data_IF_598705900093
#
_entry.id   IF_598705900093
#
_cell.length_a   1.000
_cell.length_b   1.000
_cell.length_c   1.000
_cell.angle_alpha   90.00
_cell.angle_beta   90.00
_cell.angle_gamma   90.00
#
_symmetry.space_group_name_H-M   'P 1'
#
loop_
_entity.id
_entity.type
_entity.pdbx_description
1 polymer ?
#
# COMPACT_ATOMS: atom_id res chain seq x y z
N UNK A 1 31.57 2.17 -16.06
CA UNK A 1 30.46 0.81 -16.18
C UNK A 1 30.12 0.49 -17.58
N UNK A 2 30.63 -0.61 -18.29
CA UNK A 2 30.24 -0.52 -19.73
C UNK A 2 29.02 -1.65 -19.90
N UNK A 3 27.78 -1.48 -20.38
CA UNK A 3 26.89 -2.20 -20.48
C UNK A 3 26.93 -3.17 -21.63
N UNK A 4 26.29 -4.16 -21.67
CA UNK A 4 26.07 -4.54 -23.29
C UNK A 4 24.44 -4.87 -23.62
N UNK A 5 24.38 -4.42 -24.97
CA UNK A 5 22.83 -4.19 -25.23
C UNK A 5 22.71 -5.96 -25.73
N UNK A 6 21.84 -6.26 -25.79
CA UNK A 6 21.12 -7.92 -25.55
C UNK A 6 19.90 -7.81 -26.55
N UNK A 7 19.50 -8.97 -26.91
CA UNK A 7 17.96 -9.52 -27.48
C UNK A 7 17.34 -9.81 -26.28
N UNK A 8 15.77 -9.09 -26.01
CA UNK A 8 14.85 -9.55 -24.82
C UNK A 8 13.94 -9.54 -25.86
N UNK A 9 13.51 -10.58 -26.15
CA UNK A 9 12.40 -11.21 -27.09
C UNK A 9 12.23 -10.18 -28.27
N UNK A 10 11.67 -9.71 -28.90
CA UNK A 10 11.95 -9.16 -30.00
C UNK A 10 12.39 -7.34 -29.95
N UNK A 11 12.29 -6.79 -28.83
CA UNK A 11 13.38 -5.67 -28.11
C UNK A 11 15.41 -6.24 -27.47
N UNK A 12 15.62 -4.82 -28.12
CA UNK A 12 16.86 -4.95 -27.25
C UNK A 12 16.94 -4.37 -25.79
N UNK A 13 17.61 -4.73 -24.70
CA UNK A 13 17.95 -4.00 -23.27
C UNK A 13 18.98 -4.13 -23.19
N UNK A 14 19.37 -3.83 -21.87
CA UNK A 14 20.77 -3.83 -21.26
C UNK A 14 20.29 -4.72 -19.70
N UNK A 15 21.00 -4.85 -19.14
CA UNK A 15 21.18 -5.58 -17.90
C UNK A 15 21.94 -4.61 -16.92
N UNK A 16 21.12 -4.01 -16.02
CA UNK A 16 22.02 -3.04 -15.22
C UNK A 16 22.66 -3.68 -13.73
N UNK A 17 23.45 -3.68 -13.63
CA UNK A 17 23.88 -4.38 -12.22
C UNK A 17 23.15 -4.12 -10.82
N UNK A 18 22.75 -4.90 -9.90
CA UNK A 18 22.45 -4.45 -8.69
C UNK A 18 23.03 -3.87 -8.24
N UNK A 19 24.12 -3.57 -7.83
CA UNK A 19 25.45 -3.04 -7.34
C UNK A 19 25.41 -1.51 -7.63
N UNK A 20 24.79 -1.24 -9.62
CA UNK A 20 24.50 -0.27 -9.96
C UNK A 20 22.83 0.39 -9.15
N UNK A 21 22.38 -0.47 -8.87
CA UNK A 21 20.91 -0.16 -8.71
C UNK A 21 20.90 0.18 -7.12
N UNK A 22 21.37 -0.59 -6.20
CA UNK A 22 21.54 0.18 -4.78
C UNK A 22 22.14 1.25 -4.74
N UNK A 23 23.29 1.60 -5.73
CA UNK A 23 23.71 3.20 -5.34
C UNK A 23 22.67 4.13 -5.43
N UNK A 24 21.96 4.24 -6.49
CA UNK A 24 21.24 4.87 -7.03
C UNK A 24 20.02 4.92 -6.11
N UNK A 25 19.77 3.95 -5.12
CA UNK A 25 18.69 3.19 -4.45
C UNK A 25 17.15 2.83 -5.31
N UNK A 26 17.66 2.33 -6.45
CA UNK A 26 16.12 1.76 -7.30
C UNK A 26 16.52 0.37 -7.24
N UNK A 27 15.03 0.01 -6.90
CA UNK A 27 14.84 -1.60 -6.89
C UNK A 27 13.85 -2.19 -7.33
N UNK A 28 13.40 -2.95 -7.57
CA UNK A 28 12.26 -3.83 -8.46
C UNK A 28 11.28 -3.20 -8.17
N UNK A 29 10.57 -3.44 -9.54
CA UNK A 29 9.40 -2.11 -9.22
C UNK A 29 9.48 -0.38 -10.11
N UNK A 30 10.83 -0.53 -9.18
CA UNK A 30 11.12 1.57 -9.94
C UNK A 30 11.22 1.59 -11.32
N UNK A 31 11.15 2.72 -11.68
CA UNK A 31 11.34 3.54 -13.27
C UNK A 31 12.29 3.45 -13.04
N UNK A 32 13.34 3.85 -14.27
CA UNK A 32 13.92 4.66 -14.78
C UNK A 32 14.26 5.32 -15.75
N UNK A 33 14.47 6.38 -15.93
CA UNK A 33 13.91 7.47 -16.81
C UNK A 33 15.19 8.32 -18.15
N UNK A 34 15.28 7.29 -19.26
CA UNK A 34 15.96 8.04 -20.39
C UNK A 34 15.31 9.24 -20.87
N UNK A 35 16.88 9.95 -20.52
CA UNK A 35 16.83 11.40 -20.71
C UNK A 35 18.23 11.63 -22.13
N UNK A 36 17.92 11.73 -23.01
CA UNK A 36 19.07 11.91 -24.07
C UNK A 36 19.74 10.88 -24.31
N UNK A 37 20.96 10.69 -23.70
CA UNK A 37 21.22 9.93 -23.71
C UNK A 37 22.13 9.13 -22.38
N UNK A 38 21.22 9.49 -21.27
CA UNK A 38 22.04 9.01 -20.34
C UNK A 38 20.45 8.44 -19.55
N UNK A 39 20.64 7.29 -18.92
CA UNK A 39 19.55 6.77 -17.83
C UNK A 39 20.00 7.16 -16.32
N UNK A 40 18.54 7.57 -16.02
CA UNK A 40 18.73 8.12 -14.11
C UNK A 40 17.15 7.64 -13.21
N UNK A 41 17.72 7.41 -12.41
CA UNK A 41 16.36 7.05 -11.32
C UNK A 41 15.32 8.08 -11.81
N UNK A 42 14.08 7.90 -11.43
CA UNK A 42 12.85 8.74 -11.43
C UNK A 42 13.01 8.86 -9.89
N UNK A 43 13.71 9.39 -9.25
CA UNK A 43 13.58 9.13 -8.12
C UNK A 43 12.59 9.58 -6.86
N UNK A 44 11.67 10.69 -7.47
CA UNK A 44 11.24 11.14 -6.87
C UNK A 44 9.62 11.04 -7.05
N UNK A 45 9.49 10.17 -7.78
CA UNK A 45 7.81 9.53 -8.15
C UNK A 45 7.47 8.50 -7.34
N UNK A 46 8.42 7.73 -7.97
CA UNK A 46 8.00 6.45 -6.80
C UNK A 46 8.47 6.25 -5.28
N UNK A 47 9.22 6.90 -4.21
CA UNK A 47 8.91 6.73 -3.15
C UNK A 47 7.50 7.98 -2.64
N UNK A 48 7.35 9.10 -3.16
CA UNK A 48 6.16 9.60 -3.36
C UNK A 48 4.79 9.18 -3.93
N UNK A 49 4.85 8.47 -4.41
CA UNK A 49 3.62 7.96 -5.12
C UNK A 49 3.45 6.40 -3.89
N UNK A 50 3.90 5.74 -3.50
CA UNK A 50 3.92 4.58 -2.39
C UNK A 50 3.74 5.45 -0.79
N UNK A 51 4.53 6.39 -0.57
CA UNK A 51 4.19 7.29 0.62
C UNK A 51 2.89 7.88 0.40
N UNK A 52 2.49 8.75 -0.75
CA UNK A 52 1.32 9.23 -1.04
C UNK A 52 0.09 8.06 -0.89
N UNK A 53 0.50 7.42 -1.55
CA UNK A 53 -0.99 6.15 -1.25
C UNK A 53 -0.77 5.37 0.19
N UNK A 54 0.39 5.12 1.35
CA UNK A 54 -0.05 4.87 2.34
C UNK A 54 -0.04 5.72 3.28
N UNK A 55 -0.14 7.23 3.18
CA UNK A 55 -0.45 8.44 3.52
C UNK A 55 -2.14 8.07 3.51
N UNK A 56 -2.70 8.07 2.04
CA UNK A 56 -4.12 7.98 1.58
C UNK A 56 -5.11 6.85 2.77
N UNK A 57 -4.35 5.64 2.65
CA UNK A 57 -4.80 4.71 3.45
C UNK A 57 -5.41 5.32 4.90
N UNK A 58 -3.72 5.94 5.47
CA UNK A 58 -4.06 6.08 6.82
C UNK A 58 -5.52 6.98 6.78
N UNK A 59 -5.51 7.95 5.66
CA UNK A 59 -5.90 8.98 6.22
C UNK A 59 -7.61 8.31 6.24
N UNK A 60 -7.32 7.25 5.33
CA UNK A 60 -9.23 6.87 4.53
C UNK A 60 -9.18 5.94 5.94
N UNK A 61 -8.59 5.61 6.65
CA UNK A 61 -8.49 4.58 8.37
C UNK A 61 -8.97 5.95 9.46
N UNK A 62 -8.27 7.21 9.28
CA UNK A 62 -8.30 8.22 9.82
C UNK A 62 -9.78 8.68 10.15
N UNK A 63 -10.16 8.07 8.79
CA UNK A 63 -11.48 9.11 8.74
C UNK A 63 -12.80 7.84 9.18
N UNK A 64 -12.56 6.32 9.24
CA UNK A 64 -13.09 5.42 9.79
C UNK A 64 -13.35 5.72 11.23
N UNK A 65 -11.70 6.10 11.97
CA UNK A 65 -11.88 6.09 13.22
C UNK A 65 -12.83 7.71 13.80
N UNK A 66 -12.53 8.42 12.91
CA UNK A 66 -13.80 9.79 13.14
C UNK A 66 -14.82 9.49 13.66
N UNK A 67 -15.34 8.80 12.36
CA UNK A 67 -17.08 8.78 12.32
C UNK A 67 -17.71 7.41 12.65
N UNK A 68 -16.91 6.05 13.37
CA UNK A 68 -17.11 5.15 13.92
C UNK A 68 -16.71 4.79 15.13
N UNK A 69 -17.34 4.00 15.70
CA UNK A 69 -16.92 3.36 17.37
C UNK A 69 -15.84 2.37 17.12
N UNK A 70 -14.65 2.17 17.75
CA UNK A 70 -14.12 0.86 17.65
C UNK A 70 -15.08 -0.38 17.67
N UNK A 71 -16.15 -0.56 18.28
CA UNK A 71 -16.85 -1.88 18.24
C UNK A 71 -17.33 -1.67 16.94
N UNK A 72 -18.26 -0.70 16.71
CA UNK A 72 -18.75 -0.78 14.78
C UNK A 72 -17.49 -1.11 13.64
N UNK A 73 -16.21 -0.81 14.40
CA UNK A 73 -15.35 -0.95 13.00
C UNK A 73 -14.88 -2.35 13.18
N UNK A 74 -15.02 -3.07 14.41
CA UNK A 74 -14.90 -4.49 14.67
C UNK A 74 -15.99 -5.54 13.78
N UNK A 75 -17.49 -5.06 14.33
CA UNK A 75 -18.29 -5.76 13.66
C UNK A 75 -18.25 -5.70 12.46
N UNK A 76 -17.95 -4.42 12.07
CA UNK A 76 -17.93 -3.95 10.02
C UNK A 76 -16.73 -5.40 9.53
N UNK A 77 -15.74 -5.40 10.15
CA UNK A 77 -14.52 -6.09 9.62
C UNK A 77 -14.95 -7.34 9.82
N UNK A 78 -15.30 -7.77 10.91
CA UNK A 78 -15.92 -9.63 11.12
C UNK A 78 -16.54 -9.88 9.92
N UNK A 79 -17.84 -9.37 9.73
CA UNK A 79 -18.67 -9.27 8.84
C UNK A 79 -17.85 -9.86 7.50
N UNK A 80 -16.99 -8.48 6.94
CA UNK A 80 -16.27 -8.50 5.50
C UNK A 80 -15.58 -9.83 5.32
N UNK A 81 -14.52 -9.93 6.48
CA UNK A 81 -13.56 -11.04 6.92
C UNK A 81 -14.61 -12.29 6.51
N UNK A 82 -15.62 -12.76 7.29
CA UNK A 82 -16.54 -13.81 7.33
C UNK A 82 -16.81 -13.97 5.84
N UNK A 83 -16.88 -12.86 5.25
CA UNK A 83 -17.80 -13.02 3.76
C UNK A 83 -16.89 -13.33 2.74
N UNK A 84 -15.46 -12.85 2.92
CA UNK A 84 -14.40 -13.00 1.86
C UNK A 84 -14.21 -14.47 2.33
N UNK A 85 -13.73 -15.22 3.72
CA UNK A 85 -13.42 -16.19 4.03
C UNK A 85 -14.09 -17.35 3.01
N UNK A 86 -15.54 -17.19 2.81
CA UNK A 86 -16.55 -17.83 2.31
C UNK A 86 -16.49 -17.97 0.68
N UNK A 87 -16.20 -17.14 0.45
CA UNK A 87 -15.96 -16.20 -0.83
C UNK A 87 -14.56 -17.14 -1.84
N UNK A 88 -13.62 -17.19 -0.64
CA UNK A 88 -12.11 -17.49 -1.35
C UNK A 88 -11.42 -16.54 -1.01
N UNK A 89 -11.60 -15.27 -0.89
CA UNK A 89 -10.71 -13.91 -1.17
C UNK A 89 -10.05 -14.06 0.10
N UNK A 90 -9.29 -15.00 0.26
CA UNK A 90 -8.40 -14.98 1.37
C UNK A 90 -6.62 -14.11 1.60
N UNK A 91 -6.21 -13.61 1.90
CA UNK A 91 -4.90 -13.20 1.85
C UNK A 91 -4.43 -13.27 3.68
N UNK A 92 -3.05 -13.09 3.50
CA UNK A 92 -2.57 -13.17 4.80
C UNK A 92 -2.60 -12.43 5.76
N UNK A 93 -2.77 -11.34 5.30
CA UNK A 93 -3.15 -9.89 5.89
C UNK A 93 -4.29 -10.18 6.90
N UNK A 94 -5.73 -10.75 6.37
CA UNK A 94 -6.60 -11.01 7.11
C UNK A 94 -6.11 -11.55 8.19
N UNK A 95 -5.44 -13.06 8.16
CA UNK A 95 -5.00 -13.66 9.64
C UNK A 95 -4.83 -12.88 10.54
N UNK A 96 -3.85 -11.43 10.48
CA UNK A 96 -3.68 -11.00 11.22
C UNK A 96 -4.77 -9.89 11.55
N UNK A 97 -5.28 -9.44 11.11
CA UNK A 97 -6.66 -8.49 11.05
C UNK A 97 -7.23 -8.94 12.13
N UNK A 98 -7.66 -10.85 11.77
CA UNK A 98 -8.78 -11.24 12.65
C UNK A 98 -8.36 -11.20 14.37
N UNK A 99 -6.84 -11.38 13.95
CA UNK A 99 -6.55 -11.46 15.44
C UNK A 99 -6.13 -10.50 16.21
N UNK A 100 -5.95 -9.05 15.87
CA UNK A 100 -6.34 -8.06 16.54
C UNK A 100 -7.47 -7.70 16.30
N UNK A 101 -8.82 -7.64 15.69
CA UNK A 101 -9.87 -7.72 15.79
C UNK A 101 -10.49 -8.18 17.47
N UNK A 102 -10.37 -9.84 17.38
CA UNK A 102 -10.49 -10.49 18.22
C UNK A 102 -10.11 -10.52 19.40
N UNK A 103 -9.23 -9.75 19.05
CA UNK A 103 -7.97 -9.55 20.94
C UNK A 103 -8.73 -8.27 21.97
N UNK A 104 -9.59 -7.53 21.24
CA UNK A 104 -10.08 -7.07 22.00
C UNK A 104 -10.12 -5.56 22.52
N UNK A 105 -8.43 -5.34 22.04
CA UNK A 105 -7.51 -4.24 22.58
C UNK A 105 -7.55 -3.09 21.34
N UNK A 106 -8.37 -1.87 22.14
CA UNK A 106 -8.31 -0.59 21.26
C UNK A 106 -7.35 -0.31 20.83
N UNK A 107 -6.18 -0.27 21.34
CA UNK A 107 -4.76 0.38 21.24
C UNK A 107 -4.14 -0.33 19.76
N UNK A 108 -4.73 -1.92 20.02
CA UNK A 108 -4.12 -2.74 18.86
C UNK A 108 -4.65 -2.43 18.01
N UNK A 109 -5.70 -2.43 17.64
CA UNK A 109 -6.68 -1.69 16.29
C UNK A 109 -6.33 -0.31 15.70
N UNK A 110 -6.27 0.51 16.70
CA UNK A 110 -5.75 1.98 16.43
C UNK A 110 -4.30 1.88 15.72
N UNK A 111 -3.66 1.02 16.41
CA UNK A 111 -2.20 1.18 15.97
C UNK A 111 -1.57 0.52 14.89
N UNK A 112 -2.67 -0.87 13.90
CA UNK A 112 -3.05 -0.81 13.11
C UNK A 112 -3.66 -0.07 11.98
N UNK A 113 -4.43 0.51 12.27
CA UNK A 113 -5.16 1.75 11.37
C UNK A 113 -4.45 2.68 11.28
N UNK A 114 -3.72 3.59 11.93
CA UNK A 114 -3.68 4.79 12.45
C UNK A 114 -1.76 5.11 12.17
N UNK A 115 -1.15 3.89 11.99
CA UNK A 115 0.67 3.98 12.84
C UNK A 115 1.27 3.83 11.16
N UNK A 116 2.58 4.59 11.90
CA UNK A 116 3.04 4.68 10.30
C UNK A 116 4.76 3.67 10.10
N UNK A 117 4.59 2.47 10.89
CA UNK A 117 5.48 1.63 10.89
C UNK A 117 5.05 0.71 9.63
N UNK A 118 6.12 -0.37 9.43
CA UNK A 118 6.04 -0.61 8.36
C UNK A 118 4.89 -1.78 8.28
N UNK A 119 4.66 -2.54 9.63
CA UNK A 119 3.38 -3.86 9.85
C UNK A 119 2.49 -2.59 9.58
N UNK A 120 1.89 -1.55 10.47
CA UNK A 120 0.80 -0.72 9.96
C UNK A 120 0.43 -0.43 8.16
N UNK A 121 1.57 0.19 7.70
CA UNK A 121 1.10 0.43 6.36
C UNK A 121 1.20 -0.74 5.65
N UNK A 122 1.88 -2.13 5.86
CA UNK A 122 1.53 -3.59 4.91
C UNK A 122 -0.21 -4.45 4.93
N UNK A 123 -0.82 -3.93 6.71
CA UNK A 123 -1.58 -4.03 6.87
C UNK A 123 -3.04 -3.52 6.16
N UNK A 124 -2.26 -2.30 5.90
CA UNK A 124 -3.81 -1.19 5.85
C UNK A 124 -3.55 -1.52 3.84
N UNK A 125 -2.65 -2.71 3.50
CA UNK A 125 -3.02 -2.30 1.67
C UNK A 125 -4.15 -3.43 1.94
N UNK A 126 -4.96 -4.42 2.78
CA UNK A 126 -6.03 -5.14 3.03
C UNK A 126 -6.41 -4.69 3.97
N UNK A 127 -7.17 -3.70 3.85
CA UNK A 127 -8.27 -3.29 4.99
C UNK A 127 -9.42 -3.74 4.96
N UNK A 128 -9.99 -4.94 6.30
CA UNK A 128 -11.10 -5.11 6.66
C UNK A 128 -12.47 -4.52 6.82
N UNK A 129 -12.02 -2.78 6.83
CA UNK A 129 -13.27 -2.08 7.60
C UNK A 129 -13.62 -1.52 6.25
N UNK A 130 -13.65 -1.82 5.33
CA UNK A 130 -14.18 -1.48 4.00
C UNK A 130 -15.87 -1.02 4.56
N UNK A 131 -16.51 -0.09 3.97
CA UNK A 131 -17.91 -0.15 3.67
C UNK A 131 -18.42 1.17 4.76
N UNK A 132 -17.48 1.88 5.31
CA UNK A 132 -17.54 2.36 6.77
C UNK A 132 -17.95 3.66 6.65
N UNK A 133 -17.23 4.17 5.59
CA UNK A 133 -17.41 5.40 5.06
C UNK A 133 -18.14 5.98 3.72
N UNK A 134 -18.87 7.02 3.82
CA UNK A 134 -19.77 7.13 2.43
C UNK A 134 -18.83 7.08 1.07
N UNK A 135 -19.56 6.88 0.09
CA UNK A 135 -18.92 6.97 -1.19
C UNK A 135 -17.94 8.47 -1.60
N UNK A 136 -18.93 9.37 -0.90
CA UNK A 136 -18.44 10.58 -1.56
C UNK A 136 -17.20 11.22 -0.44
N UNK A 137 -17.28 10.81 0.56
CA UNK A 137 -15.99 11.20 1.48
C UNK A 137 -15.16 10.12 0.80
N UNK A 138 -15.15 9.12 0.42
CA UNK A 138 -14.04 8.15 -0.29
C UNK A 138 -13.56 8.65 -1.76
N UNK A 139 -14.17 9.18 -1.56
CA UNK A 139 -14.16 10.34 -3.45
C UNK A 139 -13.56 10.64 -3.07
N UNK A 140 -13.77 12.18 -2.45
CA UNK A 140 -12.90 13.24 -2.39
C UNK A 140 -11.76 13.21 -1.88
N UNK A 141 -11.46 11.83 -0.37
CA UNK A 141 -10.75 11.50 -0.32
C UNK A 141 -9.13 11.24 -0.96
N UNK A 142 -9.66 10.49 -2.25
CA UNK A 142 -9.10 10.12 -3.59
C UNK A 142 -8.58 11.50 -4.51
N UNK A 143 -9.41 12.03 -4.45
CA UNK A 143 -9.28 13.21 -5.17
C UNK A 143 -8.10 14.41 -5.07
N UNK A 144 -8.36 14.34 -3.21
CA UNK A 144 -7.72 15.02 -2.53
C UNK A 144 -5.78 14.79 -2.59
N UNK A 145 -5.84 13.40 -2.62
CA UNK A 145 -4.44 12.52 -2.73
C UNK A 145 -3.90 12.66 -4.24
N UNK A 146 -4.79 13.22 -4.98
CA UNK A 146 -4.51 13.06 -6.47
C UNK A 146 -3.65 14.36 -7.17
N UNK A 147 -3.91 15.39 -6.15
CA UNK A 147 -3.81 16.82 -6.84
C UNK A 147 -2.57 17.26 -6.43
#
# INVERSE_FOLDING_TARGET
MKLVVRSVGNSLGIIIPKSALDEWGVGKGDTLELVGRSIRPTTHRISNSTDALDELKRRLAAAVTARCSAQEIRAQSLANLHRWKRSGAWVSAYDEWQKIIESGEDGELFAAMLGRDERANRLRQSPPYVGLLPREQVRQLNEEASA
#
